data_IF_942794275879
#
_entry.id   IF_942794275879
#
_cell.length_a   1.000
_cell.length_b   1.000
_cell.length_c   1.000
_cell.angle_alpha   90.00
_cell.angle_beta   90.00
_cell.angle_gamma   90.00
#
_symmetry.space_group_name_H-M   'P 1'
#
loop_
_entity.id
_entity.type
_entity.pdbx_description
1 polymer ?
#
# COMPACT_ATOMS: atom_id res chain seq x y z
N UNK A 1 -6.70 -12.46 24.09
CA UNK A 1 -5.99 -10.94 23.89
C UNK A 1 -5.49 -11.23 23.09
N UNK A 2 -4.70 -11.45 21.29
CA UNK A 2 -3.65 -11.12 21.04
C UNK A 2 -3.06 -9.73 21.01
N UNK A 3 -1.67 -9.82 21.09
CA UNK A 3 -0.83 -8.64 21.54
C UNK A 3 -1.31 -7.53 20.49
N UNK A 4 -1.35 -6.41 21.25
CA UNK A 4 -1.25 -4.57 20.86
C UNK A 4 0.46 -4.36 20.55
N UNK A 5 0.98 -4.95 20.62
CA UNK A 5 2.59 -4.31 20.81
C UNK A 5 3.10 -4.73 18.89
N UNK A 6 2.67 -5.99 18.27
CA UNK A 6 2.35 -6.32 16.61
C UNK A 6 2.18 -5.05 15.78
N UNK A 7 1.10 -4.04 16.39
CA UNK A 7 0.80 -3.01 15.70
C UNK A 7 1.28 -1.77 15.05
N UNK A 8 2.61 -1.38 15.65
CA UNK A 8 3.14 0.08 15.47
C UNK A 8 4.53 0.20 14.41
N UNK A 9 4.73 -1.27 13.90
CA UNK A 9 6.32 -0.91 13.33
C UNK A 9 5.75 -1.99 11.84
N UNK A 10 4.40 -2.01 11.65
CA UNK A 10 4.36 -3.43 10.32
C UNK A 10 4.63 -2.68 9.14
N UNK A 11 4.68 -1.49 8.33
CA UNK A 11 5.43 -1.15 7.30
C UNK A 11 6.91 -1.17 7.29
N UNK A 12 7.19 -0.97 8.46
CA UNK A 12 8.82 -0.84 8.30
C UNK A 12 9.52 -2.67 8.58
N UNK A 13 8.30 -3.10 9.29
CA UNK A 13 8.94 -4.75 9.47
C UNK A 13 8.23 -5.46 8.12
N UNK A 14 7.40 -5.09 7.08
CA UNK A 14 7.17 -5.61 5.72
C UNK A 14 8.11 -5.09 4.83
N UNK A 15 8.45 -3.36 4.82
CA UNK A 15 9.79 -3.36 4.43
C UNK A 15 11.16 -4.00 4.56
N UNK A 16 11.16 -4.45 5.45
CA UNK A 16 12.73 -5.52 6.11
C UNK A 16 12.27 -6.64 5.50
N UNK A 17 11.57 -7.32 5.18
CA UNK A 17 10.93 -8.71 5.04
C UNK A 17 11.50 -8.28 3.12
N UNK A 18 11.10 -7.43 2.86
CA UNK A 18 10.75 -7.19 1.00
C UNK A 18 12.55 -7.32 0.43
N UNK A 19 13.26 -6.30 1.86
CA UNK A 19 14.57 -6.41 1.36
C UNK A 19 15.33 -7.53 1.02
N UNK A 20 15.33 -8.09 2.38
CA UNK A 20 15.80 -9.60 2.40
C UNK A 20 15.61 -10.58 1.53
N UNK A 21 13.50 -10.34 1.25
CA UNK A 21 13.24 -11.15 -0.06
C UNK A 21 14.50 -11.12 -1.47
N UNK A 22 14.37 -9.90 -2.02
CA UNK A 22 14.67 -9.05 -3.04
C UNK A 22 16.77 -9.18 -2.46
N UNK A 23 17.15 -8.81 -1.41
CA UNK A 23 18.43 -9.47 -1.38
C UNK A 23 19.03 -10.81 -1.97
N UNK A 24 18.24 -11.66 -1.76
CA UNK A 24 18.68 -12.94 -1.33
C UNK A 24 18.58 -13.81 -3.34
N UNK A 25 17.82 -12.67 -4.15
CA UNK A 25 17.33 -12.85 -5.75
C UNK A 25 18.77 -11.61 -6.38
N UNK A 26 19.34 -11.26 -5.89
CA UNK A 26 20.02 -10.00 -6.44
C UNK A 26 19.16 -9.34 -7.15
N UNK A 27 17.75 -8.49 -6.96
CA UNK A 27 17.25 -8.05 -7.07
C UNK A 27 17.35 -6.96 -7.07
N UNK A 28 18.17 -5.77 -5.96
CA UNK A 28 18.16 -4.67 -5.70
C UNK A 28 18.44 -3.96 -7.19
N UNK A 29 19.10 -4.50 -7.85
CA UNK A 29 19.80 -4.15 -9.31
C UNK A 29 18.75 -3.23 -9.75
N UNK A 30 17.23 -3.86 -10.16
CA UNK A 30 16.03 -3.94 -10.84
C UNK A 30 14.67 -2.87 -9.94
N UNK A 31 15.78 -3.26 -8.95
CA UNK A 31 14.57 -1.86 -7.95
C UNK A 31 14.55 -0.68 -8.44
N UNK A 32 14.82 0.06 -9.18
CA UNK A 32 15.01 1.52 -9.10
C UNK A 32 13.18 2.03 -8.67
N UNK A 33 13.37 3.56 -8.60
CA UNK A 33 11.98 4.08 -8.34
C UNK A 33 11.48 4.26 -9.54
N UNK A 34 11.30 4.18 -10.29
CA UNK A 34 10.71 3.63 -11.71
C UNK A 34 10.11 2.64 -12.40
N UNK A 35 11.34 1.50 -12.05
CA UNK A 35 10.24 0.40 -12.18
C UNK A 35 9.69 -0.29 -11.17
N UNK A 36 9.68 -0.02 -10.12
CA UNK A 36 9.05 -0.05 -8.78
C UNK A 36 7.39 0.69 -8.94
N UNK A 37 7.67 1.99 -9.56
CA UNK A 37 6.38 2.65 -9.97
C UNK A 37 5.56 1.66 -10.99
N UNK A 38 6.17 1.34 -12.02
CA UNK A 38 5.71 0.88 -13.36
C UNK A 38 4.61 -0.75 -12.55
N UNK A 39 5.44 -1.64 -11.62
CA UNK A 39 4.86 -2.44 -11.28
C UNK A 39 3.93 -2.34 -10.45
N UNK A 40 3.96 -1.33 -9.64
CA UNK A 40 2.91 -1.10 -8.42
C UNK A 40 1.74 -0.50 -9.93
N UNK A 41 1.61 0.23 -10.73
CA UNK A 41 0.65 0.78 -11.56
C UNK A 41 0.36 -0.74 -11.89
N UNK A 42 1.19 -1.82 -12.53
CA UNK A 42 0.44 -3.22 -13.11
C UNK A 42 -0.64 -3.92 -11.93
N UNK A 43 -0.06 -3.66 -10.76
CA UNK A 43 -1.11 -4.59 -9.44
C UNK A 43 -2.02 -3.61 -9.53
N UNK A 44 -2.20 -2.44 -9.64
CA UNK A 44 -3.17 -1.61 -9.57
C UNK A 44 -3.90 -1.71 -10.88
N UNK A 45 -3.69 -2.54 -12.42
CA UNK A 45 -4.19 -2.86 -12.72
C UNK A 45 -4.71 -3.88 -12.86
N UNK A 46 -4.42 -4.92 -12.10
CA UNK A 46 -5.17 -6.48 -11.80
C UNK A 46 -5.83 -6.26 -10.77
N UNK A 47 -6.26 -5.45 -9.60
CA UNK A 47 -7.35 -4.96 -8.99
C UNK A 47 -8.18 -4.41 -9.39
N UNK A 48 -8.28 -3.92 -10.18
CA UNK A 48 -9.04 -3.24 -11.22
C UNK A 48 -9.92 -3.63 -12.13
N UNK A 49 -9.42 -5.01 -12.96
CA UNK A 49 -9.58 -5.93 -13.56
C UNK A 49 -11.07 -6.78 -13.25
N UNK A 50 -10.92 -7.34 -11.99
CA UNK A 50 -11.72 -7.71 -10.74
C UNK A 50 -12.62 -6.58 -11.27
N UNK A 51 -13.03 -5.45 -11.07
CA UNK A 51 -13.92 -4.62 -10.97
C UNK A 51 -14.67 -3.80 -12.54
N UNK A 52 -13.84 -4.11 -13.46
CA UNK A 52 -13.59 -3.02 -14.74
C UNK A 52 -15.14 -3.29 -15.15
N UNK A 53 -15.70 -4.36 -15.08
CA UNK A 53 -17.54 -4.70 -15.90
C UNK A 53 -18.53 -4.13 -15.07
N UNK A 54 -18.46 -4.44 -13.28
CA UNK A 54 -19.16 -4.39 -12.95
C UNK A 54 -20.12 -5.84 -12.45
N UNK A 55 -19.08 -6.77 -12.13
CA UNK A 55 -19.97 -7.73 -12.54
C UNK A 55 -21.23 -7.97 -11.41
N UNK A 56 -22.37 -8.72 -12.04
CA UNK A 56 -23.29 -9.57 -11.62
C UNK A 56 -23.04 -9.65 -9.84
N UNK A 57 -21.93 -10.35 -9.47
CA UNK A 57 -21.69 -10.97 -8.51
C UNK A 57 -20.49 -10.54 -7.94
N UNK A 58 -20.07 -10.10 -6.85
CA UNK A 58 -18.58 -9.58 -6.42
C UNK A 58 -17.44 -10.66 -6.85
N UNK A 59 -16.41 -10.24 -6.92
CA UNK A 59 -14.95 -10.79 -7.11
C UNK A 59 -14.85 -11.85 -6.13
N UNK A 60 -14.03 -13.14 -6.30
CA UNK A 60 -13.76 -13.86 -5.26
C UNK A 60 -13.05 -13.00 -4.33
N UNK A 61 -13.04 -12.93 -2.72
CA UNK A 61 -12.33 -12.31 -1.83
C UNK A 61 -10.89 -12.77 -2.16
N UNK A 62 -10.75 -14.01 -1.99
CA UNK A 62 -9.24 -14.56 -2.01
C UNK A 62 -8.57 -13.88 -3.25
N UNK A 63 -9.00 -13.51 -4.57
CA UNK A 63 -8.05 -12.59 -5.39
C UNK A 63 -8.17 -11.23 -4.69
N UNK A 64 -9.31 -10.55 -4.53
CA UNK A 64 -9.13 -9.27 -3.92
C UNK A 64 -8.04 -9.04 -2.91
N UNK A 65 -7.85 -10.32 -1.72
CA UNK A 65 -7.02 -9.96 -0.65
C UNK A 65 -5.54 -10.42 -1.92
N UNK A 66 -5.63 -10.87 -2.70
CA UNK A 66 -3.94 -10.97 -3.38
C UNK A 66 -3.23 -9.54 -4.12
N UNK A 67 -4.40 -9.04 -5.09
CA UNK A 67 -3.88 -7.80 -5.62
C UNK A 67 -3.52 -7.00 -4.63
N UNK A 68 -4.91 -7.05 -4.07
CA UNK A 68 -4.23 -5.49 -2.56
C UNK A 68 -3.32 -5.74 -1.67
N UNK A 69 -2.89 -7.15 -1.40
CA UNK A 69 -1.42 -7.44 -1.17
C UNK A 69 -0.34 -6.76 -2.08
N UNK A 70 -0.73 -7.30 -3.46
CA UNK A 70 0.33 -7.01 -4.41
C UNK A 70 0.69 -5.57 -4.28
N UNK A 71 -0.35 -4.85 -4.77
CA UNK A 71 -0.72 -3.34 -4.61
C UNK A 71 0.10 -2.84 -2.91
N UNK A 72 -0.06 -3.31 -1.97
CA UNK A 72 0.83 -2.56 -1.16
C UNK A 72 1.95 -3.04 -0.57
N UNK A 73 2.78 -4.50 -1.45
CA UNK A 73 4.03 -4.86 -1.16
C UNK A 73 4.97 -3.66 -2.27
N UNK A 74 4.13 -3.55 -3.82
CA UNK A 74 5.33 -2.67 -4.65
C UNK A 74 5.01 -1.52 -3.66
N UNK A 75 3.98 -0.66 -3.12
CA UNK A 75 4.01 0.54 -2.74
C UNK A 75 4.89 0.55 -1.49
N UNK A 76 4.74 0.01 -0.78
CA UNK A 76 6.07 -0.20 0.52
C UNK A 76 7.40 -0.45 -0.05
N UNK A 77 7.52 -1.12 -1.06
CA UNK A 77 8.83 -1.48 -1.55
C UNK A 77 9.03 -0.01 -2.29
N UNK A 78 8.35 0.82 -2.93
CA UNK A 78 8.41 1.94 -3.40
C UNK A 78 8.78 2.94 -2.66
N UNK A 79 8.15 3.09 -1.59
CA UNK A 79 8.94 4.13 -0.63
C UNK A 79 10.03 3.82 0.08
N UNK A 80 10.09 2.79 0.23
CA UNK A 80 11.74 2.03 0.76
C UNK A 80 12.63 2.59 -0.13
N UNK A 81 12.43 2.30 -1.63
CA UNK A 81 13.48 2.89 -2.38
C UNK A 81 13.90 4.30 -2.78
N UNK A 82 12.46 5.12 -2.52
CA UNK A 82 12.51 6.41 -2.03
C UNK A 82 12.50 7.27 -1.08
N UNK A 83 13.01 6.44 0.24
CA UNK A 83 13.35 7.47 1.14
C UNK A 83 12.38 7.49 2.39
N UNK A 84 10.82 7.36 1.89
CA UNK A 84 9.81 7.90 2.35
C UNK A 84 9.34 6.79 3.71
N UNK A 85 9.35 7.65 5.16
CA UNK A 85 8.81 7.16 5.93
C UNK A 85 7.04 7.12 5.80
N UNK A 86 6.69 5.81 5.37
CA UNK A 86 5.21 5.53 4.82
C UNK A 86 4.12 6.02 6.65
N UNK A 87 4.96 5.71 7.32
CA UNK A 87 4.12 5.63 8.72
C UNK A 87 3.76 7.10 9.13
N UNK A 88 5.00 7.66 9.30
CA UNK A 88 5.19 9.23 8.92
C UNK A 88 3.86 10.11 7.65
N UNK A 89 4.38 9.69 6.89
CA UNK A 89 3.91 10.37 5.57
C UNK A 89 2.09 9.92 5.72
N UNK A 90 1.77 9.05 5.61
CA UNK A 90 0.36 8.70 5.66
C UNK A 90 -0.44 9.52 6.96
N UNK A 91 0.03 9.54 8.18
CA UNK A 91 -0.52 9.75 9.28
C UNK A 91 -0.62 11.40 9.00
N UNK A 92 0.74 12.08 8.65
CA UNK A 92 0.48 13.62 8.48
C UNK A 92 -0.44 14.17 7.16
N UNK A 93 -0.66 13.28 6.39
CA UNK A 93 -1.58 13.03 4.79
C UNK A 93 -3.06 13.20 5.53
N UNK A 94 -3.36 12.03 6.71
CA UNK A 94 -4.36 11.92 6.95
C UNK A 94 -5.02 13.17 7.57
N UNK A 95 -3.84 13.99 8.92
CA UNK A 95 -4.27 15.33 9.37
C UNK A 95 -4.67 16.23 8.52
N UNK A 96 -4.05 16.53 7.71
CA UNK A 96 -4.26 17.07 6.49
C UNK A 96 -5.68 17.13 6.04
N UNK A 97 -6.10 15.80 5.34
CA UNK A 97 -7.41 15.44 5.09
C UNK A 97 -8.39 15.59 6.11
N UNK A 98 -8.02 15.68 7.07
CA UNK A 98 -9.60 16.14 8.42
C UNK A 98 -9.60 17.58 8.26
N UNK A 99 -8.21 18.14 7.76
CA UNK A 99 -8.32 19.91 8.11
C UNK A 99 -9.35 20.28 6.72
N UNK A 100 -8.72 19.26 5.35
CA UNK A 100 -9.57 19.77 3.73
C UNK A 100 -10.81 19.43 3.89
N UNK A 101 -11.55 17.81 4.72
CA UNK A 101 -12.43 17.49 4.64
C UNK A 101 -13.43 17.17 6.10
N UNK A 102 -13.67 18.32 6.37
CA UNK A 102 -14.21 18.66 7.51
C UNK A 102 -15.72 17.74 7.87
N UNK A 103 -15.82 16.97 8.86
CA UNK A 103 -16.99 15.78 9.03
C UNK A 103 -18.34 17.07 8.47
N UNK A 104 -19.42 16.27 8.18
CA UNK A 104 -20.46 17.44 7.58
C UNK A 104 -21.11 18.25 8.57
N UNK A 105 -21.27 17.43 10.09
CA UNK A 105 -21.71 18.41 10.85
C UNK A 105 -21.13 19.88 11.38
N UNK A 106 -19.79 19.84 11.05
CA UNK A 106 -19.24 21.02 11.35
C UNK A 106 -19.64 22.55 10.20
N UNK A 107 -20.04 22.42 9.49
CA UNK A 107 -20.99 23.17 8.70
C UNK A 107 -22.08 23.57 9.41
N UNK A 108 -21.76 24.96 10.64
CA UNK A 108 -22.68 26.02 10.60
C UNK A 108 -22.90 26.77 9.99
N UNK A 109 -24.06 27.10 9.75
CA UNK A 109 -24.40 27.81 8.33
C UNK A 109 -23.83 28.93 8.75
#
# INVERSE_FOLDING_TARGET
>A
MPNDEQSEDWPAQVQRELRRFAEARDWPRYHTPRNLLLALVGEVGELAELYQWDPPTPPPPDRVAEEVADVLIYALRFADVAGVDVTKAVAEKIARNEHRFPPLNDRTP
#
